data_IF_636522486243
#
_entry.id   IF_636522486243
#
_cell.length_a   1.000
_cell.length_b   1.000
_cell.length_c   1.000
_cell.angle_alpha   90.00
_cell.angle_beta   90.00
_cell.angle_gamma   90.00
#
_symmetry.space_group_name_H-M   'P 1'
#
loop_
_entity.id
_entity.type
_entity.pdbx_description
1 polymer ?
#
# COMPACT_ATOMS: atom_id res chain seq x y z
N UNK A 1 26.58 -5.21 -36.43
CA UNK A 1 27.06 -4.87 -35.24
C UNK A 1 26.66 -5.79 -34.08
N UNK A 2 27.41 -7.07 -33.58
CA UNK A 2 26.89 -7.99 -32.66
C UNK A 2 26.23 -7.79 -31.42
N UNK A 3 24.93 -8.08 -30.81
CA UNK A 3 24.52 -7.48 -29.85
C UNK A 3 25.68 -7.97 -28.68
N UNK A 4 25.92 -6.95 -28.12
CA UNK A 4 27.03 -6.67 -26.59
C UNK A 4 26.58 -7.17 -25.54
N UNK A 5 27.10 -8.23 -25.29
CA UNK A 5 26.74 -9.25 -24.18
C UNK A 5 26.59 -8.16 -22.76
N UNK A 6 25.35 -7.94 -22.40
CA UNK A 6 25.24 -6.76 -21.18
C UNK A 6 26.13 -7.77 -19.93
N UNK A 7 26.65 -6.73 -19.32
CA UNK A 7 27.36 -7.26 -18.11
C UNK A 7 25.99 -7.88 -17.74
N UNK A 8 26.70 -9.16 -17.18
CA UNK A 8 26.09 -10.01 -15.80
C UNK A 8 26.30 -8.81 -14.80
N UNK A 9 25.24 -9.33 -13.96
CA UNK A 9 25.70 -8.71 -12.30
C UNK A 9 26.77 -9.48 -12.11
N UNK A 10 27.22 -8.66 -11.04
CA UNK A 10 28.91 -9.59 -10.62
C UNK A 10 28.58 -10.62 -9.74
N UNK A 11 28.71 -11.75 -9.88
CA UNK A 11 28.60 -13.24 -9.76
C UNK A 11 28.42 -12.83 -8.19
N UNK A 12 27.32 -12.98 -7.88
CA UNK A 12 27.05 -12.62 -5.74
C UNK A 12 28.53 -13.91 -5.39
N UNK A 13 29.42 -12.48 -4.95
CA UNK A 13 30.93 -12.91 -4.24
C UNK A 13 30.37 -13.97 -2.41
N UNK A 14 31.64 -14.74 -2.58
CA UNK A 14 31.67 -15.68 -1.66
C UNK A 14 31.07 -14.68 -0.22
N UNK A 15 29.98 -14.88 0.22
CA UNK A 15 29.47 -14.44 1.72
C UNK A 15 30.12 -14.29 3.24
N UNK A 16 30.18 -13.63 3.62
CA UNK A 16 31.28 -13.24 5.10
C UNK A 16 30.87 -14.68 5.63
N UNK A 17 31.60 -15.74 6.85
CA UNK A 17 31.00 -16.30 7.45
C UNK A 17 30.85 -17.84 6.40
N UNK A 18 30.85 -17.93 5.64
CA UNK A 18 30.34 -19.50 4.85
C UNK A 18 29.24 -19.26 4.77
N UNK A 19 28.02 -18.21 4.47
CA UNK A 19 26.67 -18.47 4.58
C UNK A 19 26.32 -18.64 3.59
N UNK A 20 24.92 -18.92 2.99
CA UNK A 20 24.21 -19.37 1.99
C UNK A 20 23.91 -18.11 1.21
N UNK A 21 23.53 -17.92 0.30
CA UNK A 21 22.94 -16.71 -0.10
C UNK A 21 20.90 -16.78 -0.46
N UNK A 22 20.33 -15.66 -0.03
CA UNK A 22 19.17 -15.66 -0.24
C UNK A 22 18.47 -16.60 -1.41
N UNK A 23 19.15 -15.99 -2.70
CA UNK A 23 19.00 -17.06 -4.06
C UNK A 23 19.15 -18.39 -4.18
N UNK A 24 19.59 -18.99 -2.95
CA UNK A 24 20.03 -20.29 -2.66
C UNK A 24 19.23 -21.39 -2.05
N UNK A 25 18.55 -20.50 -1.14
CA UNK A 25 17.97 -20.86 0.21
C UNK A 25 16.26 -21.87 -0.68
N UNK A 26 16.38 -23.31 -0.64
CA UNK A 26 15.56 -23.53 -0.66
C UNK A 26 13.87 -23.07 -0.85
N UNK A 27 13.05 -22.86 -1.54
CA UNK A 27 11.60 -22.64 -0.98
C UNK A 27 11.16 -23.03 0.25
N UNK A 28 10.16 -22.43 1.13
CA UNK A 28 10.44 -22.94 1.94
C UNK A 28 9.27 -24.29 1.77
N UNK A 29 9.27 -25.38 2.35
CA UNK A 29 8.72 -26.58 2.02
C UNK A 29 6.94 -26.29 2.97
N UNK A 30 6.33 -26.88 2.24
CA UNK A 30 4.90 -26.03 2.40
C UNK A 30 4.89 -27.26 4.12
N UNK A 31 5.78 -27.49 4.82
CA UNK A 31 6.13 -28.40 6.29
C UNK A 31 4.65 -27.40 6.60
N UNK A 32 3.83 -28.72 7.09
CA UNK A 32 2.87 -28.75 8.36
C UNK A 32 3.58 -27.78 9.67
N UNK A 33 3.04 -26.97 10.24
CA UNK A 33 2.85 -26.18 11.14
C UNK A 33 2.52 -26.62 11.93
N UNK A 34 3.37 -27.11 12.99
CA UNK A 34 2.90 -27.71 13.88
C UNK A 34 2.33 -27.10 15.30
N UNK A 35 0.77 -27.22 14.82
CA UNK A 35 -0.11 -26.15 15.78
C UNK A 35 0.32 -26.72 17.19
N UNK A 36 0.57 -25.15 17.86
CA UNK A 36 0.17 -25.38 19.69
C UNK A 36 -1.19 -25.58 19.42
N UNK A 37 -1.80 -26.49 20.53
CA UNK A 37 -2.79 -27.22 20.53
C UNK A 37 -4.11 -25.89 20.68
N UNK A 38 -5.30 -26.03 20.06
CA UNK A 38 -6.17 -25.13 19.84
C UNK A 38 -7.15 -25.45 18.44
N UNK A 39 -7.75 -26.87 18.50
CA UNK A 39 -9.03 -26.77 17.15
C UNK A 39 -9.60 -25.65 16.86
N UNK A 40 -9.85 -25.39 15.71
CA UNK A 40 -10.90 -24.34 15.18
C UNK A 40 -10.98 -24.84 14.19
N UNK A 41 -12.20 -25.35 13.75
CA UNK A 41 -12.64 -26.12 12.69
C UNK A 41 -12.46 -25.36 11.28
N UNK A 42 -11.78 -25.76 10.29
CA UNK A 42 -11.81 -25.41 8.71
C UNK A 42 -13.24 -25.37 8.06
N UNK A 43 -13.77 -24.44 8.07
CA UNK A 43 -15.14 -24.48 7.40
C UNK A 43 -14.96 -24.47 6.10
N UNK A 44 -14.76 -25.76 5.36
CA UNK A 44 -15.06 -26.13 4.16
C UNK A 44 -16.64 -25.65 3.37
N UNK A 45 -16.33 -25.57 2.36
CA UNK A 45 -17.38 -24.92 1.19
C UNK A 45 -18.51 -26.09 0.95
N UNK A 46 -19.11 -26.23 1.89
CA UNK A 46 -20.81 -26.97 1.71
C UNK A 46 -21.44 -25.99 0.50
N UNK A 47 -21.69 -25.97 -0.35
CA UNK A 47 -22.54 -26.27 -1.50
C UNK A 47 -23.67 -26.96 -0.63
N UNK A 48 -24.55 -26.88 -0.65
CA UNK A 48 -26.30 -27.24 -0.52
C UNK A 48 -27.44 -26.42 -0.80
N UNK A 49 -27.82 -26.63 -2.36
CA UNK A 49 -29.13 -26.32 -2.83
C UNK A 49 -29.79 -26.84 -1.26
N UNK A 50 -31.40 -26.01 -0.90
CA UNK A 50 -32.42 -26.35 -0.38
C UNK A 50 -33.46 -25.29 -1.04
N UNK A 51 -34.38 -26.37 -1.69
CA UNK A 51 -35.66 -24.51 -1.78
C UNK A 51 -36.49 -25.15 -1.00
N UNK A 52 -37.56 -23.69 -0.78
CA UNK A 52 -38.98 -23.55 -0.65
C UNK A 52 -39.38 -23.92 1.12
N UNK A 53 -39.87 -22.85 1.64
CA UNK A 53 -41.43 -22.64 2.16
C UNK A 53 -41.18 -21.75 2.45
N UNK A 54 -42.81 -21.02 2.09
CA UNK A 54 -43.54 -20.01 2.39
C UNK A 54 -44.28 -20.26 3.37
N UNK A 55 -44.23 -19.30 4.42
CA UNK A 55 -44.82 -19.13 5.88
C UNK A 55 -44.81 -17.76 5.94
N UNK A 56 -46.01 -17.67 6.41
CA UNK A 56 -46.89 -16.38 6.66
C UNK A 56 -47.03 -16.07 7.78
N UNK A 57 -46.78 -14.92 8.60
CA UNK A 57 -47.52 -14.75 9.79
C UNK A 57 -47.66 -13.25 9.84
N UNK A 58 -48.90 -13.05 9.51
CA UNK A 58 -49.17 -11.46 10.27
C UNK A 58 -49.63 -11.44 11.61
N UNK A 59 -49.46 -10.36 12.84
CA UNK A 59 -49.59 -9.88 14.01
C UNK A 59 -49.06 -8.50 13.88
N UNK A 60 -49.91 -7.40 13.64
CA UNK A 60 -50.79 -6.56 14.94
C UNK A 60 -50.49 -5.78 15.42
N UNK A 61 -50.86 -4.58 15.53
CA UNK A 61 -50.46 -3.27 16.11
C UNK A 61 -50.12 -2.74 17.38
N UNK A 62 -49.19 -2.02 17.52
CA UNK A 62 -49.05 -1.79 18.81
C UNK A 62 -48.24 -0.42 19.09
N UNK A 63 -48.97 0.55 19.45
CA UNK A 63 -47.95 2.26 19.83
C UNK A 63 -47.61 1.91 20.84
N UNK A 64 -46.25 2.02 21.05
CA UNK A 64 -45.54 2.09 22.32
C UNK A 64 -44.76 3.49 22.09
N UNK A 65 -45.36 4.93 23.11
CA UNK A 65 -44.65 6.15 23.08
C UNK A 65 -43.62 6.11 24.23
N UNK A 66 -42.17 5.84 23.64
CA UNK A 66 -41.54 6.06 24.30
C UNK A 66 -40.49 7.61 24.59
N UNK A 67 -39.98 7.96 25.30
CA UNK A 67 -39.68 9.36 25.76
C UNK A 67 -38.26 9.04 24.73
N UNK A 68 -37.69 10.34 24.14
CA UNK A 68 -36.38 10.53 24.04
C UNK A 68 -35.48 10.55 24.92
N UNK A 69 -34.39 9.29 25.64
CA UNK A 69 -34.03 9.31 26.31
C UNK A 69 -32.65 9.98 26.12
N UNK A 70 -31.50 11.09 27.00
CA UNK A 70 -31.20 11.40 26.77
C UNK A 70 -30.13 12.22 26.41
N UNK A 71 -29.92 13.55 26.13
CA UNK A 71 -28.84 14.85 25.85
C UNK A 71 -27.85 13.97 26.14
N UNK A 72 -26.81 13.30 25.63
CA UNK A 72 -25.48 12.79 25.50
C UNK A 72 -24.63 13.15 24.09
N UNK A 73 -24.92 14.23 23.46
CA UNK A 73 -25.11 14.77 22.20
C UNK A 73 -23.06 15.01 22.06
N UNK A 74 -22.19 13.79 21.48
CA UNK A 74 -21.01 14.27 21.29
C UNK A 74 -21.13 14.97 19.68
N UNK A 75 -21.02 16.47 19.96
CA UNK A 75 -20.99 17.42 18.57
C UNK A 75 -19.97 16.97 17.72
N UNK A 76 -20.34 16.77 16.47
CA UNK A 76 -19.25 16.28 15.45
C UNK A 76 -19.81 15.19 14.63
N UNK A 77 -21.04 14.00 14.79
CA UNK A 77 -21.00 13.04 13.79
C UNK A 77 -22.78 12.72 13.48
N UNK A 78 -23.48 13.76 14.34
CA UNK A 78 -24.89 13.34 13.94
C UNK A 78 -25.24 13.27 12.42
N UNK A 79 -24.50 13.69 11.10
CA UNK A 79 -24.61 13.84 9.76
C UNK A 79 -23.84 12.94 9.25
N UNK A 80 -24.84 12.97 7.71
CA UNK A 80 -23.80 11.67 7.14
C UNK A 80 -22.99 12.01 6.46
N UNK A 81 -21.64 10.83 6.18
CA UNK A 81 -20.75 11.68 5.53
C UNK A 81 -20.41 11.24 4.35
N UNK A 82 -20.26 11.79 3.32
CA UNK A 82 -20.04 11.27 1.59
C UNK A 82 -18.33 10.61 1.49
N UNK A 83 -18.44 9.84 1.26
CA UNK A 83 -16.91 9.01 0.71
C UNK A 83 -16.77 8.38 -0.91
N UNK A 84 -15.71 8.58 -1.42
CA UNK A 84 -15.54 7.54 -2.49
C UNK A 84 -14.69 6.34 -1.98
N UNK A 85 -14.77 5.13 -2.90
CA UNK A 85 -13.66 4.39 -2.39
C UNK A 85 -13.27 4.18 -3.74
N UNK A 86 -11.66 4.16 -3.73
CA UNK A 86 -10.61 3.97 -4.78
C UNK A 86 -9.28 3.12 -4.53
N UNK A 87 -8.93 2.76 -5.94
CA UNK A 87 -7.85 1.77 -4.91
C UNK A 87 -6.56 2.40 -6.27
N UNK A 88 -5.13 2.18 -5.87
CA UNK A 88 -3.84 2.43 -6.59
C UNK A 88 -3.22 1.30 -6.58
N UNK A 89 -3.31 0.14 -8.03
CA UNK A 89 -2.57 -0.97 -7.65
C UNK A 89 -3.06 -1.84 -6.92
N UNK A 90 -4.36 -2.22 -6.23
CA UNK A 90 -5.22 -2.95 -5.50
C UNK A 90 -4.66 -2.86 -3.63
N UNK A 91 -4.04 -1.35 -3.77
CA UNK A 91 -4.03 -0.51 -2.24
C UNK A 91 -5.30 0.01 -2.29
N UNK A 92 -6.60 0.11 -1.10
CA UNK A 92 -7.66 0.29 -1.02
C UNK A 92 -7.81 1.61 -0.26
N UNK A 93 -8.76 2.64 -0.65
CA UNK A 93 -8.42 3.78 0.34
C UNK A 93 -10.13 4.45 0.54
N UNK A 94 -10.46 4.94 1.33
CA UNK A 94 -11.36 5.79 1.73
C UNK A 94 -11.18 7.24 1.43
N UNK A 95 -11.61 7.73 0.32
CA UNK A 95 -11.26 9.05 0.09
C UNK A 95 -12.64 10.32 0.94
N UNK A 96 -12.12 11.76 1.10
CA UNK A 96 -13.21 12.15 1.76
C UNK A 96 -12.93 13.41 1.31
N UNK A 97 -13.82 14.29 0.67
CA UNK A 97 -13.49 15.56 0.27
C UNK A 97 -13.50 16.84 1.73
N UNK A 98 -12.34 17.26 1.80
CA UNK A 98 -12.33 18.38 2.75
C UNK A 98 -12.90 19.99 2.42
N UNK A 99 -13.47 20.21 1.04
CA UNK A 99 -13.37 21.25 0.60
C UNK A 99 -14.50 22.08 0.91
N UNK A 100 -15.67 21.71 1.17
CA UNK A 100 -16.85 22.28 1.73
C UNK A 100 -17.29 21.15 3.41
N UNK A 101 -16.20 20.72 3.65
CA UNK A 101 -15.94 19.72 5.12
C UNK A 101 -14.87 20.15 5.67
N UNK A 102 -14.09 21.37 5.75
CA UNK A 102 -12.81 21.04 6.99
C UNK A 102 -12.49 20.51 8.15
N UNK A 103 -13.61 20.33 8.61
CA UNK A 103 -13.78 19.80 10.25
C UNK A 103 -13.46 17.86 10.24
N UNK A 104 -13.68 17.49 9.02
CA UNK A 104 -13.29 16.05 9.16
C UNK A 104 -11.93 16.14 9.14
N UNK A 105 -11.17 16.86 9.21
CA UNK A 105 -9.59 16.57 9.51
C UNK A 105 -9.36 15.97 11.13
N UNK A 106 -10.36 16.89 11.94
CA UNK A 106 -10.23 16.25 13.27
C UNK A 106 -11.40 15.41 13.39
N UNK A 107 -12.38 15.20 13.30
CA UNK A 107 -13.65 14.17 13.08
C UNK A 107 -13.46 12.52 12.61
N UNK A 108 -12.34 12.48 11.28
CA UNK A 108 -12.39 11.15 10.96
C UNK A 108 -11.62 10.17 11.91
N UNK A 109 -9.74 10.94 12.10
CA UNK A 109 -8.84 10.25 12.87
C UNK A 109 -9.34 9.38 14.01
N UNK A 110 -10.28 9.21 14.97
CA UNK A 110 -10.56 8.31 15.37
C UNK A 110 -11.72 7.24 14.93
N UNK A 111 -12.30 7.38 14.07
CA UNK A 111 -13.13 6.64 13.31
C UNK A 111 -12.69 5.87 11.83
N UNK A 112 -11.24 6.19 11.86
CA UNK A 112 -10.47 5.46 10.95
C UNK A 112 -10.85 4.48 11.06
N UNK A 113 -10.05 3.35 12.26
CA UNK A 113 -10.28 1.82 12.94
C UNK A 113 -11.60 1.32 12.37
N UNK A 114 -12.86 2.02 12.88
CA UNK A 114 -13.84 1.53 12.56
C UNK A 114 -14.39 1.40 10.94
N UNK A 115 -14.56 2.87 10.35
CA UNK A 115 -14.41 2.96 8.79
C UNK A 115 -13.93 1.58 7.96
N UNK A 116 -12.34 1.51 8.19
CA UNK A 116 -11.67 0.14 7.55
C UNK A 116 -11.60 -0.58 7.76
N UNK A 117 -12.66 -1.06 8.79
CA UNK A 117 -12.51 -2.38 9.14
C UNK A 117 -12.97 -3.40 8.22
N UNK A 118 -12.84 -4.55 7.88
CA UNK A 118 -13.25 -5.06 6.20
C UNK A 118 -14.27 -5.50 6.56
N UNK A 119 -14.91 -6.36 7.96
CA UNK A 119 -16.36 -7.04 7.75
C UNK A 119 -17.54 -6.32 8.99
N UNK A 120 -17.02 -4.62 9.12
CA UNK A 120 -17.71 -4.51 10.14
C UNK A 120 -17.90 -2.74 9.69
N UNK A 121 -17.49 -2.41 8.81
CA UNK A 121 -17.32 -1.12 8.28
C UNK A 121 -17.13 -1.20 6.77
N UNK A 122 -16.53 -0.12 6.08
CA UNK A 122 -16.38 0.34 4.32
C UNK A 122 -15.36 -0.97 4.17
N UNK A 123 -14.69 -1.10 4.63
CA UNK A 123 -13.34 -1.75 4.42
C UNK A 123 -12.53 -1.42 3.58
N UNK A 124 -10.81 -0.84 3.58
CA UNK A 124 -9.79 -0.39 3.01
C UNK A 124 -8.57 -0.07 4.08
N UNK A 125 -7.54 -0.26 3.38
CA UNK A 125 -6.18 -0.53 3.64
C UNK A 125 -5.78 1.12 4.46
N UNK A 126 -6.53 1.93 4.24
CA UNK A 126 -6.33 3.61 4.99
C UNK A 126 -7.75 3.87 4.46
N UNK A 127 -7.40 5.57 5.11
CA UNK A 127 -8.37 6.75 4.89
C UNK A 127 -7.73 7.81 4.07
N UNK A 128 -7.96 8.86 3.44
CA UNK A 128 -7.52 10.18 2.71
C UNK A 128 -8.76 10.85 3.09
N UNK A 129 -8.12 12.56 3.84
CA UNK A 129 -9.08 12.98 3.41
C UNK A 129 -8.25 14.64 2.73
N UNK A 130 -9.02 15.05 1.36
CA UNK A 130 -8.09 16.16 0.85
C UNK A 130 -8.52 17.43 1.01
N UNK A 131 -7.36 18.27 1.34
CA UNK A 131 -8.45 19.68 1.86
C UNK A 131 -7.26 20.63 0.49
N UNK A 132 -8.49 21.48 0.13
CA UNK A 132 -7.79 22.49 -0.77
C UNK A 132 -6.94 23.55 0.64
N UNK A 133 -5.93 24.01 -0.02
CA UNK A 133 -4.64 25.18 0.36
C UNK A 133 -4.58 25.71 -0.14
N UNK A 134 -4.97 26.12 -2.02
CA UNK A 134 -4.65 27.19 -2.83
C UNK A 134 -4.98 26.93 -4.26
N UNK A 135 -5.17 27.46 -5.29
CA UNK A 135 -4.91 27.35 -6.77
C UNK A 135 -4.51 26.37 -6.65
N UNK A 136 -5.13 24.94 -7.87
CA UNK A 136 -4.58 24.20 -8.07
C UNK A 136 -3.70 23.34 -6.64
N UNK A 137 -4.06 23.46 -5.65
CA UNK A 137 -2.97 22.94 -4.18
C UNK A 137 -3.72 22.28 -3.50
N UNK A 138 -3.53 21.30 -2.88
CA UNK A 138 -4.23 20.56 -1.91
C UNK A 138 -3.43 19.79 -0.37
N UNK A 139 -3.51 19.74 0.30
CA UNK A 139 -3.27 18.90 1.50
C UNK A 139 -3.73 17.97 1.51
N UNK A 140 -2.69 16.15 1.40
CA UNK A 140 -3.51 15.23 1.39
C UNK A 140 -3.24 14.82 3.08
N UNK A 141 -4.41 14.69 4.00
CA UNK A 141 -3.88 13.49 4.82
C UNK A 141 -3.97 12.36 4.99
N UNK A 142 -3.30 11.22 5.75
CA UNK A 142 -3.80 9.77 5.78
C UNK A 142 -3.22 9.55 6.43
N UNK A 143 -4.51 8.39 7.44
CA UNK A 143 -4.36 7.79 8.16
C UNK A 143 -4.13 6.20 7.76
N UNK A 144 -3.56 5.20 8.28
CA UNK A 144 -3.66 3.76 8.03
C UNK A 144 -4.76 3.18 8.54
N UNK A 145 -5.46 2.20 8.20
CA UNK A 145 -6.45 1.38 8.52
C UNK A 145 -6.75 1.09 9.96
N UNK A 146 -5.71 1.57 10.89
CA UNK A 146 -5.55 0.99 12.78
C UNK A 146 -5.59 2.51 13.11
N UNK A 147 -5.80 3.77 12.35
CA UNK A 147 -6.21 5.29 12.68
C UNK A 147 -4.69 5.97 12.93
N UNK A 148 -3.49 5.30 12.60
CA UNK A 148 -2.31 5.66 13.04
C UNK A 148 -2.25 6.80 11.64
N UNK A 149 -1.33 8.13 11.69
CA UNK A 149 -1.05 9.12 10.74
C UNK A 149 0.51 8.32 9.66
N UNK A 150 0.02 8.15 8.42
CA UNK A 150 1.04 7.77 7.60
C UNK A 150 1.62 9.31 6.96
N UNK A 151 2.93 9.35 7.01
CA UNK A 151 3.58 10.42 6.00
C UNK A 151 3.10 10.39 4.76
N UNK A 152 3.04 9.33 3.97
CA UNK A 152 3.23 8.95 2.76
C UNK A 152 2.80 7.78 2.27
N UNK A 153 1.47 7.70 1.33
CA UNK A 153 1.88 6.67 0.39
C UNK A 153 1.84 7.04 -1.28
N UNK A 154 2.52 6.94 -2.06
CA UNK A 154 2.21 6.93 -3.68
C UNK A 154 0.81 6.17 -4.62
N UNK A 155 0.27 5.63 -3.77
CA UNK A 155 -0.86 4.59 -4.03
C UNK A 155 -2.21 5.45 -3.83
N UNK A 156 -1.79 6.38 -2.63
CA UNK A 156 -2.92 6.95 -2.43
C UNK A 156 -2.55 8.77 -2.65
N UNK A 157 -1.99 8.66 -2.78
CA UNK A 157 -1.79 10.60 -3.45
C UNK A 157 -1.97 10.34 -4.71
N UNK A 158 -1.73 9.21 -5.56
CA UNK A 158 -2.08 8.70 -6.90
C UNK A 158 -4.29 8.89 -6.91
N UNK A 159 -4.66 8.03 -6.20
CA UNK A 159 -5.86 8.10 -5.48
C UNK A 159 -6.53 9.64 -5.35
N UNK A 160 -5.92 10.17 -4.39
CA UNK A 160 -6.23 11.93 -4.45
C UNK A 160 -6.28 12.37 -5.17
N UNK A 161 -5.51 12.56 -6.62
CA UNK A 161 -5.36 13.15 -7.37
C UNK A 161 -6.43 12.88 -8.68
N UNK A 162 -6.68 11.38 -8.96
CA UNK A 162 -7.85 11.08 -9.39
C UNK A 162 -9.40 11.76 -8.63
N UNK A 163 -9.28 11.74 -7.70
CA UNK A 163 -10.71 12.12 -6.80
C UNK A 163 -10.71 13.68 -7.02
N UNK A 164 -9.55 14.89 -6.75
CA UNK A 164 -9.71 15.71 -6.76
C UNK A 164 -9.78 15.84 -8.40
N UNK A 165 -9.46 15.52 -9.61
CA UNK A 165 -10.07 15.70 -10.76
C UNK A 165 -10.96 15.41 -11.16
N UNK A 166 -11.48 14.42 -10.71
CA UNK A 166 -12.84 14.32 -10.61
C UNK A 166 -14.01 15.07 -10.12
N UNK A 167 -13.96 15.82 -8.59
CA UNK A 167 -14.57 16.38 -7.74
C UNK A 167 -14.39 17.93 -8.19
N UNK A 168 -13.56 18.19 -8.47
CA UNK A 168 -12.97 19.53 -8.17
C UNK A 168 -12.27 20.22 -9.74
N UNK A 169 -12.33 19.30 -10.75
CA UNK A 169 -11.90 19.24 -12.31
C UNK A 169 -10.44 19.90 -12.58
N UNK A 170 -9.53 19.48 -11.70
CA UNK A 170 -8.46 19.54 -11.58
C UNK A 170 -7.64 18.83 -12.11
N UNK A 171 -7.00 19.45 -13.36
CA UNK A 171 -5.76 18.21 -14.29
C UNK A 171 -4.15 17.76 -13.59
N UNK A 172 -3.97 18.86 -13.39
CA UNK A 172 -2.69 19.15 -12.54
C UNK A 172 -2.60 20.25 -11.38
N UNK A 173 -1.93 19.69 -10.68
CA UNK A 173 -2.16 19.80 -9.17
C UNK A 173 -0.78 19.51 -8.73
N UNK A 174 -0.80 20.28 -7.38
CA UNK A 174 0.65 19.85 -6.63
C UNK A 174 -0.27 19.71 -4.79
N UNK A 175 0.12 18.43 -4.53
CA UNK A 175 -0.14 17.84 -3.29
C UNK A 175 0.97 17.07 -2.47
N UNK A 176 0.34 18.59 -0.84
CA UNK A 176 1.05 18.17 0.19
C UNK A 176 1.16 17.07 0.95
N UNK A 177 1.79 16.55 1.24
CA UNK A 177 1.76 15.33 1.76
C UNK A 177 2.93 15.34 3.10
N UNK A 178 2.71 14.32 4.57
CA UNK A 178 3.68 14.26 5.37
C UNK A 178 5.13 14.25 5.10
N UNK A 179 5.02 13.53 4.11
CA UNK A 179 6.56 14.07 3.61
C UNK A 179 6.95 14.98 2.68
N UNK A 180 6.36 15.64 1.14
CA UNK A 180 7.03 16.24 0.57
C UNK A 180 5.57 16.80 -0.30
N UNK A 181 5.74 18.06 -0.71
CA UNK A 181 4.49 18.33 -1.91
C UNK A 181 4.79 17.58 -3.10
N UNK A 182 3.89 16.86 -3.94
CA UNK A 182 4.07 16.28 -4.77
C UNK A 182 2.99 16.81 -6.04
N UNK A 183 4.04 16.77 -7.45
CA UNK A 183 3.27 17.06 -7.78
C UNK A 183 2.28 16.00 -9.30
N UNK A 184 1.33 16.18 -9.45
CA UNK A 184 0.45 15.17 -9.82
C UNK A 184 -0.11 16.00 -11.52
N UNK A 185 -0.19 14.61 -12.29
CA UNK A 185 -1.23 15.28 -13.15
C UNK A 185 -1.79 13.99 -13.47
N UNK A 186 -2.94 14.27 -13.91
CA UNK A 186 -4.34 12.98 -14.11
C UNK A 186 -4.70 12.99 -15.86
N UNK A 187 -4.86 12.23 -16.52
CA UNK A 187 -4.89 12.02 -18.12
C UNK A 187 -6.10 10.58 -17.88
N UNK A 188 -7.30 11.14 -17.87
CA UNK A 188 -8.60 10.03 -17.66
C UNK A 188 -8.03 9.21 -16.13
N UNK A 189 -8.29 7.76 -16.29
CA UNK A 189 -7.59 7.06 -14.91
C UNK A 189 -6.24 7.13 -14.91
N UNK A 190 -5.28 7.60 -15.97
CA UNK A 190 -3.86 7.53 -15.74
C UNK A 190 -3.64 8.35 -14.50
N UNK A 191 -2.88 8.31 -13.57
CA UNK A 191 -1.70 9.69 -12.83
C UNK A 191 -0.58 9.20 -12.71
N UNK A 192 -0.03 10.34 -12.71
CA UNK A 192 1.66 10.56 -12.99
C UNK A 192 1.64 11.47 -11.75
N UNK A 193 2.60 10.68 -10.73
CA UNK A 193 3.34 11.75 -9.83
C UNK A 193 4.59 11.96 -9.84
N UNK A 194 5.11 13.25 -9.63
CA UNK A 194 6.57 13.35 -9.65
C UNK A 194 7.19 13.35 -8.07
N UNK A 195 7.60 12.43 -7.71
CA UNK A 195 8.51 11.86 -6.80
C UNK A 195 9.65 13.10 -6.25
N UNK A 196 10.13 13.51 -5.39
CA UNK A 196 11.64 13.97 -5.04
C UNK A 196 12.70 12.97 -5.28
N UNK A 197 13.75 13.33 -5.71
CA UNK A 197 15.21 12.17 -5.39
C UNK A 197 14.85 12.00 -4.50
N UNK A 198 15.85 10.22 -4.46
CA UNK A 198 15.83 9.31 -2.96
C UNK A 198 16.30 10.38 -1.97
N UNK A 199 16.39 9.87 -0.93
CA UNK A 199 16.80 10.76 0.01
C UNK A 199 18.33 10.13 0.56
N UNK A 200 18.08 9.53 2.13
CA UNK A 200 19.32 8.61 2.20
C UNK A 200 19.55 7.54 1.40
N UNK A 201 20.64 7.16 0.45
CA UNK A 201 21.02 6.26 -0.03
C UNK A 201 21.81 5.32 0.61
N UNK A 202 22.14 4.29 0.98
CA UNK A 202 23.02 3.19 1.75
C UNK A 202 23.77 2.54 0.49
N UNK A 203 24.87 2.35 0.53
CA UNK A 203 25.66 1.23 -0.11
C UNK A 203 25.28 0.18 -0.59
N UNK A 204 25.59 -0.82 -1.02
CA UNK A 204 25.35 -2.41 -1.33
C UNK A 204 25.47 -2.87 0.72
N UNK A 205 24.96 -3.91 0.75
CA UNK A 205 25.29 -4.48 2.65
C UNK A 205 24.76 -5.86 2.91
N UNK A 206 25.77 -6.27 2.93
CA UNK A 206 25.02 -7.93 3.45
C UNK A 206 24.45 -8.17 5.23
N UNK A 207 22.77 -8.46 4.85
CA UNK A 207 21.82 -8.73 6.16
C UNK A 207 22.12 -10.40 6.35
N UNK A 208 22.70 -10.72 7.68
CA UNK A 208 22.34 -11.73 8.19
C UNK A 208 21.15 -12.40 8.65
N UNK A 209 20.51 -13.63 8.15
CA UNK A 209 19.24 -14.22 7.99
C UNK A 209 19.93 -15.68 8.81
N UNK A 210 20.51 -15.71 9.59
CA UNK A 210 20.67 -17.00 10.34
C UNK A 210 22.21 -17.51 9.35
N UNK A 211 21.79 -18.97 8.99
CA UNK A 211 22.86 -19.40 8.07
C UNK A 211 22.40 -19.12 6.71
N UNK A 212 21.78 -18.29 5.96
CA UNK A 212 21.43 -17.44 5.27
C UNK A 212 22.35 -15.77 5.46
N UNK A 213 22.27 -15.21 3.98
CA UNK A 213 22.19 -13.73 4.06
C UNK A 213 22.11 -12.85 2.76
N UNK A 214 21.18 -11.87 2.64
CA UNK A 214 20.73 -11.33 1.73
C UNK A 214 21.32 -9.70 1.19
N UNK A 215 21.84 -9.67 0.38
CA UNK A 215 22.27 -8.74 -0.19
C UNK A 215 21.35 -7.63 -0.59
N UNK A 216 21.44 -6.54 0.38
CA UNK A 216 20.38 -5.01 0.28
C UNK A 216 20.76 -4.35 -0.41
N UNK A 217 20.09 -2.96 -0.44
CA UNK A 217 20.36 -1.73 -0.70
C UNK A 217 19.28 -1.08 -0.11
N UNK A 218 19.58 -0.01 0.97
CA UNK A 218 18.66 0.45 1.75
C UNK A 218 18.57 2.07 0.95
N UNK A 219 17.12 3.00 0.54
CA UNK A 219 17.23 4.04 0.41
C UNK A 219 15.74 4.46 1.07
N UNK A 220 15.76 5.68 1.18
CA UNK A 220 14.24 6.54 1.43
C UNK A 220 13.74 7.18 0.45
N UNK A 221 12.48 6.30 -0.16
CA UNK A 221 11.36 7.54 -0.92
C UNK A 221 10.51 7.31 -0.51
N UNK A 222 10.28 8.44 0.34
CA UNK A 222 8.71 8.81 1.10
C UNK A 222 9.25 7.88 2.94
N UNK A 223 9.37 6.83 2.41
CA UNK A 223 9.73 6.08 3.71
C UNK A 223 10.50 4.98 3.34
N UNK A 224 11.11 4.69 4.37
CA UNK A 224 12.31 3.35 4.42
C UNK A 224 12.44 2.38 3.63
N UNK A 225 12.97 2.19 2.65
CA UNK A 225 12.98 0.73 2.14
C UNK A 225 14.47 -0.05 2.04
N UNK A 226 13.93 -1.31 1.64
CA UNK A 226 15.25 -2.41 1.49
C UNK A 226 14.92 -2.89 0.75
N UNK A 227 15.62 -2.91 -0.64
CA UNK A 227 15.60 -3.37 -2.26
C UNK A 227 16.31 -4.35 -2.01
N UNK A 228 15.98 -5.75 -2.46
CA UNK A 228 16.62 -6.91 -2.36
C UNK A 228 16.47 -7.33 -3.82
N UNK A 229 17.58 -8.14 -4.77
CA UNK A 229 16.95 -8.40 -5.86
C UNK A 229 17.31 -9.93 -5.49
N UNK A 230 16.36 -10.72 -6.59
CA UNK A 230 16.69 -12.16 -6.61
C UNK A 230 16.38 -12.57 -7.56
N UNK A 231 16.47 -14.18 -7.92
CA UNK A 231 16.35 -14.50 -8.85
C UNK A 231 15.41 -16.18 -8.95
N UNK A 232 14.41 -16.25 -8.34
CA UNK A 232 13.02 -17.30 -7.59
C UNK A 232 12.83 -17.76 -8.62
N UNK A 233 12.93 -19.25 -9.20
CA UNK A 233 12.06 -19.45 -9.95
C UNK A 233 10.38 -19.46 -9.74
N UNK A 234 10.02 -20.04 -8.58
CA UNK A 234 8.46 -19.20 -8.36
C UNK A 234 8.67 -18.20 -7.49
N UNK A 235 8.65 -16.64 -7.97
CA UNK A 235 9.02 -15.44 -7.15
C UNK A 235 7.61 -15.13 -7.14
N UNK A 236 6.61 -15.51 -7.66
CA UNK A 236 5.08 -15.03 -7.62
C UNK A 236 4.42 -15.56 -6.86
N UNK A 237 4.98 -17.14 -6.09
CA UNK A 237 3.99 -18.22 -5.27
C UNK A 237 5.21 -18.36 -4.36
N UNK A 238 6.51 -17.70 -4.01
CA UNK A 238 7.16 -17.69 -2.81
C UNK A 238 6.45 -17.24 -1.50
N UNK A 239 6.54 -18.17 -0.68
CA UNK A 239 5.98 -17.03 0.90
C UNK A 239 7.40 -16.30 1.21
N UNK A 240 6.89 -14.90 1.68
CA UNK A 240 7.95 -13.97 2.35
C UNK A 240 8.12 -13.98 3.34
N UNK A 241 6.74 -14.45 4.01
CA UNK A 241 7.09 -14.52 5.97
C UNK A 241 8.36 -15.08 6.26
N UNK A 242 9.14 -16.26 6.11
CA UNK A 242 10.15 -16.72 6.50
C UNK A 242 11.02 -15.71 6.38
N UNK A 243 11.80 -14.65 5.44
CA UNK A 243 12.67 -13.73 5.54
C UNK A 243 12.42 -12.27 5.77
N UNK A 244 11.40 -12.16 5.28
CA UNK A 244 10.75 -10.96 5.34
C UNK A 244 10.58 -10.14 6.36
N UNK A 245 10.25 -10.65 7.46
CA UNK A 245 10.12 -10.09 8.96
C UNK A 245 11.59 -9.81 9.55
N UNK A 246 12.53 -10.95 9.25
CA UNK A 246 13.76 -10.93 9.55
C UNK A 246 14.50 -9.51 8.84
N UNK A 247 14.13 -9.77 7.91
CA UNK A 247 14.80 -8.26 6.91
C UNK A 247 14.31 -6.87 7.34
N UNK A 248 13.21 -7.29 7.26
CA UNK A 248 12.57 -5.48 7.73
C UNK A 248 12.88 -5.16 9.17
N UNK A 249 12.73 -5.86 10.01
CA UNK A 249 13.32 -5.36 11.62
C UNK A 249 15.06 -5.74 11.89
N UNK A 250 15.86 -5.81 10.70
CA UNK A 250 17.03 -6.20 10.71
C UNK A 250 17.76 -5.23 11.45
N UNK A 251 19.20 -5.64 13.02
CA UNK A 251 19.40 -4.60 13.39
C UNK A 251 20.39 -3.38 12.98
N UNK A 252 20.77 -3.72 11.79
CA UNK A 252 21.53 -3.04 10.80
C UNK A 252 20.89 -1.79 10.05
N UNK A 253 19.47 -1.83 10.46
CA UNK A 253 18.43 -0.69 9.08
C UNK A 253 18.21 0.18 10.71
N UNK A 254 17.44 1.49 10.39
CA UNK A 254 17.61 2.58 11.36
C UNK A 254 16.12 2.06 12.18
N UNK A 255 16.13 2.88 13.32
CA UNK A 255 15.41 2.55 14.09
C UNK A 255 13.68 2.69 13.42
N UNK A 256 12.83 1.54 14.13
CA UNK A 256 11.40 1.32 13.45
C UNK A 256 11.89 0.39 11.95
N UNK A 257 13.00 0.10 11.42
CA UNK A 257 13.24 -0.60 10.30
C UNK A 257 12.95 -0.45 8.36
N UNK A 258 12.43 -0.81 8.30
CA UNK A 258 12.08 -0.61 6.37
C UNK A 258 11.38 -1.44 5.63
N UNK A 259 10.50 -0.83 4.90
CA UNK A 259 9.65 -1.68 3.97
C UNK A 259 10.47 -2.56 3.29
N UNK A 260 10.58 -3.84 3.11
CA UNK A 260 11.12 -4.54 2.10
C UNK A 260 10.97 -5.09 1.11
N UNK A 261 11.70 -4.40 -0.43
CA UNK A 261 11.01 -4.98 -1.48
C UNK A 261 12.22 -6.15 -2.55
N UNK A 262 11.42 -6.62 -3.12
CA UNK A 262 12.07 -7.81 -3.58
C UNK A 262 11.76 -7.64 -4.80
N UNK A 263 12.56 -7.67 -5.36
CA UNK A 263 12.81 -7.70 -6.93
C UNK A 263 12.98 -8.13 -8.03
N UNK A 264 12.64 -8.79 -9.18
CA UNK A 264 13.08 -9.80 -10.22
C UNK A 264 13.08 -9.13 -11.59
N UNK A 265 14.49 -8.95 -12.50
CA UNK A 265 14.29 -8.69 -13.43
C UNK A 265 13.99 -9.20 -14.52
N UNK A 266 12.40 -9.27 -15.13
CA UNK A 266 11.80 -9.86 -16.25
C UNK A 266 12.17 -9.50 -17.60
N UNK A 267 12.52 -8.87 -17.82
CA UNK A 267 13.48 -7.86 -18.98
C UNK A 267 13.76 -6.61 -19.40
N UNK A 268 14.31 -6.16 -20.43
CA UNK A 268 15.03 -5.01 -20.12
C UNK A 268 14.41 -3.71 -19.88
N UNK A 269 13.09 -3.81 -19.75
CA UNK A 269 12.15 -2.68 -19.10
C UNK A 269 11.36 -3.24 -18.07
N UNK A 270 11.26 -4.18 -18.07
CA UNK A 270 10.27 -4.92 -17.07
C UNK A 270 11.15 -5.70 -15.50
N UNK A 271 10.37 -5.38 -14.35
CA UNK A 271 10.51 -5.57 -13.11
C UNK A 271 9.35 -6.19 -12.95
N UNK A 272 9.39 -7.48 -11.43
CA UNK A 272 8.52 -7.96 -10.90
C UNK A 272 8.96 -7.16 -9.30
N UNK A 273 8.25 -6.70 -8.69
CA UNK A 273 8.13 -6.47 -6.88
C UNK A 273 7.28 -6.67 -6.39
N UNK A 274 8.12 -7.44 -5.07
CA UNK A 274 6.82 -7.61 -4.07
C UNK A 274 7.35 -7.46 -2.85
N UNK A 275 6.53 -6.98 -1.98
CA UNK A 275 6.88 -5.95 -1.09
C UNK A 275 6.02 -6.16 0.16
N UNK A 276 6.97 -6.22 1.47
CA UNK A 276 6.46 -6.75 2.89
C UNK A 276 6.62 -5.24 3.73
N UNK A 277 5.73 -4.85 4.26
CA UNK A 277 5.62 -3.34 4.50
C UNK A 277 5.28 -3.44 6.26
N UNK A 278 6.08 -2.26 6.33
CA UNK A 278 6.20 -1.59 8.02
C UNK A 278 4.36 -1.11 8.19
N UNK A 279 3.64 -1.36 9.62
CA UNK A 279 2.94 -1.02 9.95
C UNK A 279 1.97 -2.16 9.51
N UNK A 280 1.65 -2.69 8.06
CA UNK A 280 0.99 -4.00 8.14
C UNK A 280 1.64 -5.29 8.30
N UNK A 281 3.14 -5.20 8.55
CA UNK A 281 3.44 -6.40 8.96
C UNK A 281 3.22 -7.27 8.13
N UNK A 282 2.93 -7.56 6.59
CA UNK A 282 2.41 -8.24 6.18
C UNK A 282 3.32 -8.40 4.65
N UNK A 283 2.97 -8.88 3.56
CA UNK A 283 2.74 -8.60 2.23
C UNK A 283 1.76 -8.11 1.44
N UNK A 284 1.66 -6.85 0.94
CA UNK A 284 0.66 -6.02 0.17
C UNK A 284 0.58 -6.45 -0.94
N UNK A 285 -0.15 -6.05 -1.54
CA UNK A 285 -0.46 -6.21 -3.14
C UNK A 285 0.53 -4.99 -4.28
N UNK A 286 0.59 -3.87 -3.46
CA UNK A 286 1.42 -3.15 -4.24
C UNK A 286 2.15 -2.41 -2.97
N UNK A 287 2.93 -1.69 -3.24
CA UNK A 287 3.96 -0.54 -2.33
C UNK A 287 4.19 0.13 -3.54
N UNK A 288 3.59 1.48 -3.70
CA UNK A 288 3.97 2.23 -4.99
C UNK A 288 5.78 3.04 -4.85
N UNK A 289 5.93 2.98 -3.52
CA UNK A 289 6.92 4.21 -3.14
C UNK A 289 8.32 2.55 -3.04
N UNK A 290 7.89 1.41 -2.87
CA UNK A 290 8.75 0.88 -2.91
C UNK A 290 9.29 -0.21 -4.56
N UNK A 291 8.11 0.25 -5.18
CA UNK A 291 7.98 0.01 -6.87
C UNK A 291 9.25 1.05 -7.39
N UNK A 292 8.78 2.14 -7.09
CA UNK A 292 9.86 3.42 -7.35
C UNK A 292 11.17 3.39 -7.04
N UNK A 293 11.44 2.85 -5.65
CA UNK A 293 12.81 2.52 -5.05
C UNK A 293 13.14 1.69 -5.76
N UNK A 294 12.75 0.70 -6.08
CA UNK A 294 13.32 -1.03 -6.68
C UNK A 294 13.67 -0.50 -8.09
N UNK A 295 12.79 0.67 -9.37
CA UNK A 295 13.25 0.48 -10.22
C UNK A 295 14.37 1.69 -10.43
N UNK A 296 14.07 2.72 -9.38
CA UNK A 296 15.49 3.08 -9.11
C UNK A 296 17.25 2.77 -9.03
N UNK A 297 16.94 1.85 -8.34
CA UNK A 297 17.73 0.68 -8.14
C UNK A 297 18.44 0.17 -9.15
N UNK A 298 17.27 -0.78 -9.63
CA UNK A 298 17.67 -1.14 -10.72
C UNK A 298 18.38 -0.77 -11.89
N UNK A 299 17.90 0.77 -12.61
CA UNK A 299 18.30 1.25 -13.36
C UNK A 299 19.42 1.68 -13.38
N UNK A 300 19.93 2.18 -11.44
CA UNK A 300 21.43 2.42 -11.07
C UNK A 300 22.36 1.70 -11.41
N UNK A 301 22.00 0.30 -11.02
CA UNK A 301 22.78 -0.66 -11.61
C UNK A 301 22.89 -1.70 -13.11
N UNK A 302 22.01 -0.81 -13.85
CA UNK A 302 21.88 -0.79 -15.53
C UNK A 302 21.55 -2.17 -15.83
N UNK A 303 20.54 -2.81 -14.77
CA UNK A 303 19.63 -4.21 -14.79
C UNK A 303 18.45 -4.10 -15.96
N UNK A 304 18.07 -2.83 -15.86
CA UNK A 304 16.78 -2.41 -16.90
C UNK A 304 16.83 -0.96 -17.58
N UNK A 305 16.10 -0.74 -18.01
CA UNK A 305 16.57 0.54 -19.12
C UNK A 305 15.34 1.69 -18.68
N UNK A 306 14.91 2.78 -18.51
CA UNK A 306 13.94 3.54 -18.15
C UNK A 306 13.24 3.99 -19.38
N UNK A 307 12.19 4.36 -19.65
CA UNK A 307 10.98 3.75 -17.92
C UNK A 307 10.79 2.76 -18.26
N UNK A 308 10.75 2.26 -17.14
CA UNK A 308 10.60 0.91 -16.02
C UNK A 308 9.37 0.23 -15.89
N UNK A 309 8.41 -0.76 -16.75
CA UNK A 309 7.17 -1.29 -16.24
C UNK A 309 7.59 -2.07 -15.17
N UNK A 310 6.84 -2.12 -13.71
CA UNK A 310 6.92 -2.88 -12.40
C UNK A 310 5.48 -3.11 -12.41
N UNK A 311 5.88 -4.57 -12.58
CA UNK A 311 4.70 -5.58 -12.58
C UNK A 311 4.52 -6.13 -10.77
N UNK A 312 2.87 -5.35 -9.96
CA UNK A 312 3.44 -6.11 -8.76
C UNK A 312 2.23 -7.12 -8.26
N UNK A 313 2.15 -7.58 -6.72
CA UNK A 313 1.50 -8.69 -6.25
C UNK A 313 0.11 -8.57 -7.11
N UNK A 314 -0.29 -7.19 -7.00
CA UNK A 314 -1.76 -6.96 -8.03
C UNK A 314 -2.03 -7.69 -9.11
N UNK A 315 -0.59 -7.84 -10.04
CA UNK A 315 -0.49 -8.01 -11.55
C UNK A 315 -0.83 -6.32 -12.38
N UNK A 316 -0.93 -5.44 -11.33
CA UNK A 316 -1.16 -4.39 -12.11
C UNK A 316 -0.09 -4.21 -12.61
N UNK A 317 0.47 -2.98 -13.73
CA UNK A 317 1.99 -2.28 -13.48
C UNK A 317 2.04 -0.46 -13.21
N UNK A 318 3.16 -0.68 -13.04
CA UNK A 318 3.15 0.94 -12.62
C UNK A 318 4.60 1.24 -13.61
N UNK A 319 4.59 2.24 -14.19
CA UNK A 319 5.45 2.69 -14.85
C UNK A 319 6.46 3.68 -14.40
N UNK A 320 7.76 3.82 -13.93
CA UNK A 320 8.73 4.21 -13.47
C UNK A 320 10.31 5.16 -13.91
N UNK A 321 9.79 6.22 -14.12
CA UNK A 321 10.97 6.72 -15.18
C UNK A 321 11.43 8.17 -13.97
N UNK A 322 13.01 7.74 -13.68
CA UNK A 322 14.16 9.05 -13.25
C UNK A 322 13.83 9.94 -14.30
N UNK A 323 14.20 11.19 -13.34
CA UNK A 323 13.99 12.67 -14.51
C UNK A 323 15.78 12.87 -15.07
N UNK A 324 16.79 11.73 -14.60
CA UNK A 324 18.20 12.08 -14.71
C UNK A 324 18.60 11.33 -13.43
N UNK A 325 19.84 11.20 -13.27
CA UNK A 325 20.53 10.19 -12.60
C UNK A 325 19.29 9.35 -11.39
N UNK A 326 19.59 8.27 -11.73
CA UNK A 326 18.58 7.28 -11.01
C UNK A 326 18.19 7.59 -8.90
N UNK A 327 19.14 7.72 -8.80
CA UNK A 327 19.18 7.78 -7.50
C UNK A 327 19.55 9.27 -6.68
N UNK A 328 19.42 10.38 -7.75
CA UNK A 328 19.96 11.53 -6.92
C UNK A 328 19.15 13.07 -8.31
N UNK A 329 18.02 12.47 -8.83
CA UNK A 329 17.11 13.03 -9.77
C UNK A 329 16.07 12.38 -9.09
N UNK A 330 14.89 13.60 -9.67
CA UNK A 330 12.95 13.07 -9.29
C UNK A 330 12.83 12.18 -10.22
N UNK A 331 11.89 11.42 -9.60
CA UNK A 331 11.20 10.00 -10.07
C UNK A 331 9.56 10.46 -10.48
N UNK A 332 9.53 9.80 -11.45
CA UNK A 332 7.92 9.99 -12.06
C UNK A 332 7.66 8.52 -12.09
N UNK A 333 6.61 8.41 -11.13
CA UNK A 333 5.28 7.41 -11.17
C UNK A 333 4.29 7.62 -11.66
N UNK A 334 4.28 6.49 -12.60
CA UNK A 334 2.92 6.38 -13.84
C UNK A 334 1.93 5.79 -13.32
N UNK A 335 0.48 5.45 -13.05
CA UNK A 335 0.13 3.89 -12.94
C UNK A 335 -1.66 4.69 -12.70
N UNK A 336 -2.52 3.34 -12.62
CA UNK A 336 -4.12 4.00 -12.72
C UNK A 336 -3.74 4.43 -11.09
N UNK A 337 -5.47 4.95 -11.10
CA UNK A 337 -5.87 5.03 -10.17
C UNK A 337 -7.47 4.60 -10.50
N UNK A 338 -8.14 3.23 -9.61
CA UNK A 338 -9.39 2.81 -10.61
C UNK A 338 -10.50 3.43 -9.09
N UNK A 339 -11.46 4.15 -9.72
CA UNK A 339 -12.95 4.14 -8.85
C UNK A 339 -13.57 3.22 -8.71
N UNK A 340 -14.27 2.51 -7.09
CA UNK A 340 -14.74 1.43 -6.88
C UNK A 340 -16.12 1.33 -6.57
N UNK A 341 -16.59 2.65 -5.53
CA UNK A 341 -17.51 2.90 -5.04
C UNK A 341 -17.76 3.90 -4.75
N UNK A 342 -18.81 4.84 -4.27
CA UNK A 342 -19.14 5.94 -3.68
C UNK A 342 -20.42 6.07 -2.86
N UNK A 343 -20.46 6.72 -1.48
CA UNK A 343 -21.58 6.49 -0.82
C UNK A 343 -21.81 7.15 0.22
N UNK A 344 -22.33 7.33 1.05
CA UNK A 344 -22.53 7.75 2.73
C UNK A 344 -22.44 7.20 3.38
N UNK A 345 -21.67 7.67 4.71
CA UNK A 345 -21.92 6.64 5.76
C UNK A 345 -22.62 6.94 6.87
N UNK A 346 -23.07 6.29 7.26
CA UNK A 346 -24.29 6.39 7.97
C UNK A 346 -23.53 6.87 9.60
N UNK A 347 -24.36 7.78 10.07
CA UNK A 347 -24.29 8.36 11.57
C UNK A 347 -24.15 7.59 12.46
N UNK A 348 -24.52 6.69 12.53
CA UNK A 348 -24.24 5.09 13.61
C UNK A 348 -23.24 4.38 13.45
N UNK A 349 -22.58 4.38 12.25
CA UNK A 349 -20.70 3.35 12.09
C UNK A 349 -20.01 4.96 12.47
N UNK A 350 -20.24 5.99 12.36
CA UNK A 350 -19.18 7.13 13.23
C UNK A 350 -19.49 7.36 14.75
N UNK A 351 -20.08 6.98 15.12
CA UNK A 351 -20.26 7.09 16.88
C UNK A 351 -19.70 6.35 17.38
N UNK A 352 -18.95 5.07 16.90
CA UNK A 352 -18.61 3.79 17.30
C UNK A 352 -19.79 2.70 17.77
N UNK A 353 -19.30 1.60 17.66
CA UNK A 353 -19.62 0.78 18.29
C UNK A 353 -19.13 0.56 19.78
N UNK A 354 -20.32 0.42 21.24
CA UNK A 354 -19.87 0.20 22.28
C UNK A 354 -18.97 -1.33 22.19
N UNK A 355 -17.80 -1.29 23.23
CA UNK A 355 -17.04 -2.00 23.01
C UNK A 355 -17.84 -3.75 23.80
#
# INVERSE_FOLDING_TARGET
>A
MPAGARPRAPALGALAGGRRHLQDLPAPGRGRVGAPGGEVPAHGVHRRQTAGRRGGVRGEGGRCGGEPVGRGLLQGADRPVNFAKLHGAGNDFLLFDGRDEPALADELPPRVPGLCHRRFGLGADGALLVLPTGPASARVAYWNGDGSEAAFCANGTRCAARFIAARWGWREMVLATGYASIAAAVRGEQVTLLLPAAGEVRPWQEFALGDAAARGRYLVVGVPHLIVRVSWPDFWRRDLAPLAPALRRHPDLPAGGANVSFLQVEGERNLGVRSWERGVEGETLSCGSGDVAAAAVAVAEGWVEPPVEVRTASERVLTVEPQGPPLASPLRLSGPAEWVAEGTVRPELLTGRPS
#
